data_IF_791483741100
#
_entry.id   IF_791483741100
#
_cell.length_a   1.000
_cell.length_b   1.000
_cell.length_c   1.000
_cell.angle_alpha   90.00
_cell.angle_beta   90.00
_cell.angle_gamma   90.00
#
_symmetry.space_group_name_H-M   'P 1'
#
loop_
_entity.id
_entity.type
_entity.pdbx_description
1 polymer ?
#
# COMPACT_ATOMS: atom_id res chain seq x y z
N UNK A 1 12.69 11.01 11.24
CA UNK A 1 11.52 10.36 10.92
C UNK A 1 12.12 9.13 9.72
N UNK A 2 11.11 8.02 10.39
CA UNK A 2 11.55 6.97 9.67
C UNK A 2 10.68 6.57 8.16
N UNK A 3 10.93 6.39 7.08
CA UNK A 3 10.23 6.04 6.39
C UNK A 3 10.26 5.05 5.71
N UNK A 4 8.42 4.31 6.08
CA UNK A 4 7.94 3.39 5.57
C UNK A 4 7.56 3.02 3.94
N UNK A 5 7.57 2.46 3.16
CA UNK A 5 6.90 2.13 1.86
C UNK A 5 6.00 0.97 2.46
N UNK A 6 4.72 1.39 1.66
CA UNK A 6 3.47 0.53 1.46
C UNK A 6 3.28 -0.35 0.41
N UNK A 7 3.41 -1.45 -0.42
CA UNK A 7 2.98 -1.84 -1.66
C UNK A 7 2.01 -2.55 -1.25
N UNK A 8 0.56 -2.00 -2.37
CA UNK A 8 0.09 -3.11 -2.79
C UNK A 8 -0.08 -3.60 -3.91
N UNK A 9 -0.42 -5.19 -3.98
CA UNK A 9 -0.81 -5.29 -5.00
C UNK A 9 -1.54 -5.84 -5.95
N UNK A 10 -1.78 -6.98 -6.70
CA UNK A 10 -2.56 -6.66 -7.83
C UNK A 10 -4.58 -6.92 -7.07
N UNK A 11 -5.30 -6.11 -7.97
CA UNK A 11 -6.50 -5.76 -8.02
C UNK A 11 -6.86 -4.94 -6.45
N UNK A 12 -5.72 -4.46 -5.96
CA UNK A 12 -6.11 -3.59 -4.48
C UNK A 12 -6.92 -1.94 -5.30
N UNK A 13 -6.36 -1.99 -6.39
CA UNK A 13 -7.19 -0.61 -7.07
C UNK A 13 -8.54 -0.96 -7.29
N UNK A 14 -8.91 -2.14 -7.14
CA UNK A 14 -11.00 -2.29 -7.43
C UNK A 14 -11.30 -2.50 -6.09
N UNK A 15 -10.73 -2.18 -4.86
CA UNK A 15 -11.33 -2.33 -3.66
C UNK A 15 -12.19 -1.13 -3.32
N UNK A 16 -13.73 -1.62 -3.17
CA UNK A 16 -14.85 -1.22 -3.50
C UNK A 16 -15.46 -0.60 -4.88
N UNK A 17 -14.76 -1.48 -6.17
CA UNK A 17 -15.69 -1.01 -7.03
C UNK A 17 -16.08 -2.69 -7.39
N UNK A 18 -15.43 -3.86 -7.03
CA UNK A 18 -15.39 -5.10 -7.82
C UNK A 18 -16.58 -5.99 -6.81
N UNK A 19 -16.47 -5.64 -5.58
CA UNK A 19 -17.67 -6.40 -4.65
C UNK A 19 -17.78 -5.89 -3.28
N UNK A 20 -18.64 -4.66 -3.36
CA UNK A 20 -19.06 -3.75 -2.24
C UNK A 20 -19.75 -4.57 -1.16
N UNK A 21 -20.51 -5.25 -1.28
CA UNK A 21 -21.29 -6.48 -0.58
C UNK A 21 -20.74 -6.51 -0.20
N UNK A 22 -19.75 -7.77 -0.30
CA UNK A 22 -18.84 -8.41 0.52
C UNK A 22 -17.63 -7.12 1.14
N UNK A 23 -17.07 -6.86 1.06
CA UNK A 23 -15.59 -5.66 1.38
C UNK A 23 -16.12 -4.27 1.97
N UNK A 24 -17.41 -3.98 1.98
CA UNK A 24 -17.81 -2.73 1.93
C UNK A 24 -17.90 -1.83 1.02
N UNK A 25 -18.11 -0.60 0.98
CA UNK A 25 -18.30 0.60 0.01
C UNK A 25 -16.75 1.12 0.54
N UNK A 26 -15.83 0.91 0.68
CA UNK A 26 -14.19 1.41 0.95
C UNK A 26 -13.57 1.05 -0.26
N UNK A 27 -13.36 2.25 -0.74
CA UNK A 27 -12.40 2.22 -1.72
C UNK A 27 -10.72 2.46 -1.56
N UNK A 28 -9.99 1.72 -2.86
CA UNK A 28 -8.46 1.98 -2.60
C UNK A 28 -8.30 3.41 -2.06
N UNK A 29 -8.50 4.37 -2.33
CA UNK A 29 -8.56 5.81 -1.82
C UNK A 29 -8.61 5.91 -0.49
N UNK A 30 -9.51 5.13 0.00
CA UNK A 30 -9.90 5.53 1.59
C UNK A 30 -8.98 4.34 2.28
N UNK A 31 -8.51 3.31 1.54
CA UNK A 31 -7.27 2.36 2.22
C UNK A 31 -6.17 3.21 2.38
N UNK A 32 -5.60 3.85 1.09
CA UNK A 32 -4.62 5.18 1.48
C UNK A 32 -4.91 6.12 2.36
N UNK A 33 -5.57 6.73 2.63
CA UNK A 33 -6.18 8.03 3.28
C UNK A 33 -5.78 7.00 4.68
N UNK A 34 -6.83 6.04 5.39
CA UNK A 34 -6.10 4.93 6.10
C UNK A 34 -4.66 5.19 6.70
N UNK A 35 -3.81 4.69 5.23
CA UNK A 35 -2.51 4.30 5.96
C UNK A 35 -2.10 5.83 6.04
N UNK A 36 -2.15 6.76 5.73
CA UNK A 36 -1.21 8.02 6.35
C UNK A 36 -1.93 8.59 7.66
N UNK A 37 -3.00 8.50 7.59
CA UNK A 37 -3.33 8.90 8.84
C UNK A 37 -2.96 7.71 10.03
N UNK A 38 -2.78 6.63 9.95
CA UNK A 38 -2.03 5.93 10.68
C UNK A 38 -0.44 5.90 10.71
N UNK A 39 0.52 6.68 9.42
CA UNK A 39 1.43 6.72 9.70
C UNK A 39 1.58 7.93 10.47
N UNK A 40 0.97 9.32 10.46
CA UNK A 40 0.83 10.88 11.08
C UNK A 40 0.45 9.85 12.28
N UNK A 41 -0.02 9.20 12.87
CA UNK A 41 -0.15 8.96 14.10
C UNK A 41 0.90 8.10 15.05
N UNK A 42 1.77 7.46 13.93
CA UNK A 42 2.81 6.60 14.76
C UNK A 42 3.56 7.81 14.17
N UNK A 43 4.01 8.52 13.60
CA UNK A 43 5.09 9.59 13.54
C UNK A 43 6.20 9.22 12.65
N UNK A 44 6.14 8.59 11.46
CA UNK A 44 6.44 7.76 10.69
C UNK A 44 5.79 8.78 9.23
N UNK A 45 6.65 8.90 8.10
CA UNK A 45 6.57 9.04 6.45
C UNK A 45 6.26 8.04 6.12
N UNK A 46 5.35 7.95 5.10
CA UNK A 46 4.73 6.83 4.36
C UNK A 46 4.74 6.94 3.18
N UNK A 47 5.29 5.84 2.27
CA UNK A 47 4.92 6.14 0.39
C UNK A 47 3.89 5.01 0.28
N UNK A 48 3.20 5.21 0.00
CA UNK A 48 2.09 4.18 -0.62
C UNK A 48 2.25 4.24 -1.98
N UNK A 49 2.25 2.67 -2.80
CA UNK A 49 2.35 2.13 -3.99
C UNK A 49 1.13 1.56 -4.08
N UNK A 50 0.72 0.96 -5.81
CA UNK A 50 -0.06 0.22 -5.95
C UNK A 50 0.49 -0.31 -7.31
N UNK A 51 0.36 -1.83 -7.06
CA UNK A 51 0.79 -2.08 -8.59
C UNK A 51 0.05 -3.58 -9.05
N UNK A 52 -0.41 -3.72 -10.33
CA UNK A 52 -1.00 -5.29 -10.62
C UNK A 52 -0.34 -6.03 -11.24
N UNK A 53 1.50 -5.55 -11.37
CA UNK A 53 2.27 -6.36 -12.31
C UNK A 53 3.84 -6.96 -10.84
N UNK A 54 3.48 -7.82 -11.36
CA UNK A 54 4.26 -8.61 -10.08
C UNK A 54 6.05 -8.74 -10.02
N UNK A 55 6.46 -8.29 -11.41
CA UNK A 55 7.89 -7.92 -11.77
C UNK A 55 8.10 -6.34 -11.19
N UNK A 56 7.13 -5.61 -11.31
CA UNK A 56 7.53 -4.26 -10.71
C UNK A 56 7.41 -3.99 -9.38
N UNK A 57 6.52 -4.79 -8.58
CA UNK A 57 6.45 -5.68 -6.81
C UNK A 57 7.86 -6.03 -6.78
N UNK A 58 8.37 -6.59 -7.28
CA UNK A 58 10.18 -7.21 -7.07
C UNK A 58 11.29 -5.69 -7.08
N UNK A 59 10.69 -5.03 -8.31
CA UNK A 59 11.76 -4.20 -8.48
C UNK A 59 11.78 -3.04 -7.28
N UNK A 60 10.52 -2.63 -6.71
CA UNK A 60 10.29 -1.79 -5.23
C UNK A 60 10.64 -2.76 -4.18
N UNK A 61 10.29 -3.71 -4.03
CA UNK A 61 11.45 -4.68 -2.77
C UNK A 61 12.49 -4.61 -3.07
N UNK A 62 13.21 -4.37 -4.38
CA UNK A 62 14.70 -3.96 -4.31
C UNK A 62 15.32 -2.68 -3.79
N UNK A 63 14.66 -1.85 -3.91
CA UNK A 63 14.65 -0.18 -3.90
C UNK A 63 14.56 0.10 -2.99
N UNK A 64 14.04 -0.93 -1.69
CA UNK A 64 13.63 -0.32 -0.84
C UNK A 64 15.45 -0.39 0.30
N UNK A 65 15.76 -1.35 -0.31
CA UNK A 65 17.44 -1.48 0.44
C UNK A 65 18.09 -0.27 0.03
N UNK A 66 18.47 0.35 1.56
CA UNK A 66 19.65 2.20 1.96
C UNK A 66 18.32 3.12 1.32
N UNK A 67 16.99 3.01 1.00
CA UNK A 67 16.02 4.44 0.76
C UNK A 67 15.20 4.24 2.08
N UNK A 68 14.53 2.75 2.76
CA UNK A 68 13.60 3.00 3.91
C UNK A 68 13.80 2.39 4.95
N UNK A 69 12.96 2.84 5.95
CA UNK A 69 13.33 2.24 7.05
C UNK A 69 12.47 0.97 7.07
N UNK A 70 11.57 0.54 6.59
CA UNK A 70 10.74 -0.61 6.69
C UNK A 70 10.13 -0.59 5.52
N UNK A 71 8.89 -1.70 5.69
CA UNK A 71 8.11 -2.31 4.24
C UNK A 71 7.01 -3.24 4.40
N UNK A 72 6.09 -2.40 4.00
CA UNK A 72 4.76 -2.90 4.28
C UNK A 72 4.13 -3.47 3.09
N UNK A 73 3.98 -5.12 2.88
CA UNK A 73 3.44 -5.84 1.65
C UNK A 73 2.06 -6.06 1.90
N UNK A 74 1.01 -5.70 0.84
CA UNK A 74 -0.14 -6.05 1.01
C UNK A 74 0.00 -7.07 -0.37
N UNK A 75 0.11 -8.21 -0.53
CA UNK A 75 0.40 -9.14 -1.92
C UNK A 75 -0.78 -9.14 -2.78
N UNK A 76 -2.31 -9.46 -1.69
CA UNK A 76 -3.27 -10.01 -2.21
C UNK A 76 -3.41 -10.56 -3.61
N UNK A 77 -4.37 -11.03 -4.10
CA UNK A 77 -4.41 -12.12 -5.22
C UNK A 77 -5.58 -11.85 -6.17
#
# INVERSE_FOLDING_TARGET
>A
MKHILVLNGPNLNLLGKREPGIYGAQTYQDLVQLIHEKAAQLGVAVEVRQTNHEGVLVDWIQETLGKFDGLVINPAA
#
